data_IF_461690927131
#
_entry.id   IF_461690927131
#
_cell.length_a   1.000
_cell.length_b   1.000
_cell.length_c   1.000
_cell.angle_alpha   90.00
_cell.angle_beta   90.00
_cell.angle_gamma   90.00
#
_symmetry.space_group_name_H-M   'P 1'
#
loop_
_entity.id
_entity.type
_entity.pdbx_description
1 polymer ?
#
# COMPACT_ATOMS: atom_id res chain seq x y z
N UNK A 1 14.13 6.72 17.08
CA UNK A 1 12.81 5.89 17.79
C UNK A 1 12.54 5.67 15.74
N UNK A 2 12.76 4.28 16.10
CA UNK A 2 12.28 3.40 14.74
C UNK A 2 10.50 3.94 14.52
N UNK A 3 10.01 4.74 14.15
CA UNK A 3 8.90 4.44 13.68
C UNK A 3 8.56 3.22 12.57
N UNK A 4 7.58 2.22 12.45
CA UNK A 4 8.09 1.14 11.67
C UNK A 4 5.97 1.17 11.11
N UNK A 5 6.25 0.99 9.99
CA UNK A 5 5.15 1.10 9.03
C UNK A 5 5.07 -0.65 9.07
N UNK A 6 3.69 -0.77 8.80
CA UNK A 6 3.00 -1.90 8.61
C UNK A 6 1.92 -1.85 7.19
N UNK A 7 2.06 -2.61 6.12
CA UNK A 7 0.74 -2.51 5.49
C UNK A 7 0.38 -3.88 5.11
N UNK A 8 -0.68 -4.29 5.31
CA UNK A 8 -1.31 -5.65 5.58
C UNK A 8 -2.35 -5.39 3.68
N UNK A 9 -2.18 -6.70 3.35
CA UNK A 9 -2.82 -6.74 1.91
C UNK A 9 -3.68 -7.70 2.07
N UNK A 10 -4.88 -7.83 1.93
CA UNK A 10 -5.82 -9.03 2.04
C UNK A 10 -6.75 -9.09 0.23
N UNK A 11 -6.30 -10.19 -0.41
CA UNK A 11 -6.71 -10.82 -1.87
C UNK A 11 -7.41 -11.63 -2.03
N UNK A 12 -9.16 -11.54 -2.36
CA UNK A 12 -9.78 -12.41 -2.63
C UNK A 12 -9.35 -12.78 -4.05
N UNK A 13 -9.11 -13.99 -4.29
CA UNK A 13 -8.37 -14.54 -5.58
C UNK A 13 -9.75 -15.19 -6.19
N UNK A 14 -10.82 -15.40 -5.89
CA UNK A 14 -12.03 -15.75 -6.20
C UNK A 14 -13.25 -14.28 -6.90
N UNK A 15 -13.11 -13.48 -5.88
CA UNK A 15 -13.60 -12.20 -6.55
C UNK A 15 -12.58 -10.80 -7.20
N UNK A 16 -11.38 -11.47 -6.95
CA UNK A 16 -10.24 -10.13 -6.96
C UNK A 16 -10.88 -8.52 -6.42
N UNK A 17 -11.24 -9.01 -5.19
CA UNK A 17 -11.19 -8.26 -3.86
C UNK A 17 -10.22 -7.87 -3.34
N UNK A 18 -9.31 -6.76 -3.30
CA UNK A 18 -8.47 -6.58 -2.99
C UNK A 18 -8.68 -5.23 -1.42
N UNK A 19 -8.54 -5.51 -0.67
CA UNK A 19 -8.31 -4.85 0.70
C UNK A 19 -7.09 -4.49 1.29
N UNK A 20 -6.14 -3.04 1.45
CA UNK A 20 -5.16 -2.98 1.55
C UNK A 20 -5.51 -2.14 2.80
N UNK A 21 -4.72 -1.97 3.81
CA UNK A 21 -4.46 -1.28 5.32
C UNK A 21 -3.29 -1.18 5.16
N UNK A 22 -3.58 0.31 5.75
CA UNK A 22 -1.69 0.77 6.15
C UNK A 22 -1.70 1.41 8.05
N UNK A 23 -0.87 0.63 8.73
CA UNK A 23 -0.64 0.66 10.04
C UNK A 23 0.89 1.37 10.48
N UNK A 24 0.85 2.25 11.26
CA UNK A 24 1.96 2.87 11.99
C UNK A 24 1.75 2.45 13.69
N UNK A 25 3.08 1.93 14.04
CA UNK A 25 3.45 1.80 15.41
C UNK A 25 3.92 3.04 16.28
N UNK A 26 3.33 3.46 17.13
CA UNK A 26 3.78 4.74 17.42
C UNK A 26 3.98 4.38 19.16
N UNK A 27 4.83 4.66 20.14
CA UNK A 27 5.79 4.51 21.41
C UNK A 27 4.29 4.36 22.44
N UNK A 28 3.60 4.87 22.09
CA UNK A 28 2.83 5.98 23.20
C UNK A 28 1.39 5.27 22.53
N UNK A 29 0.93 5.13 21.77
CA UNK A 29 -0.06 5.14 20.92
C UNK A 29 -0.76 3.57 20.60
N UNK A 30 0.46 2.77 20.06
CA UNK A 30 0.13 1.85 19.89
C UNK A 30 0.40 1.73 18.07
N UNK A 31 -0.73 0.41 17.55
CA UNK A 31 -1.11 0.46 16.31
C UNK A 31 -2.02 1.12 15.51
N UNK A 32 -1.97 2.34 14.84
CA UNK A 32 -2.88 3.14 14.43
C UNK A 32 -2.89 2.74 13.12
N UNK A 33 -4.42 2.68 12.48
CA UNK A 33 -4.31 2.87 10.81
C UNK A 33 -4.30 4.43 10.35
N UNK A 34 -3.57 4.51 9.59
CA UNK A 34 -3.05 5.36 9.05
C UNK A 34 -4.19 5.94 7.39
N UNK A 35 -3.85 4.43 6.90
CA UNK A 35 -4.99 4.21 5.53
C UNK A 35 -5.73 3.29 5.53
N UNK A 36 -6.35 3.34 4.65
CA UNK A 36 -7.52 2.04 4.23
C UNK A 36 -7.99 2.18 3.12
N UNK A 37 -7.65 1.04 2.05
CA UNK A 37 -8.61 1.17 0.59
C UNK A 37 -8.88 -0.31 0.13
N UNK A 38 -9.97 -0.56 -0.48
CA UNK A 38 -10.49 -1.43 -1.30
C UNK A 38 -11.01 -1.20 -2.35
N UNK A 39 -11.11 -2.33 -3.26
CA UNK A 39 -11.45 -2.38 -4.43
C UNK A 39 -11.51 -3.77 -5.64
N UNK A 40 -11.55 -3.42 -6.68
CA UNK A 40 -11.19 -4.59 -7.58
C UNK A 40 -9.81 -4.31 -8.08
N UNK A 41 -9.20 -5.51 -8.35
CA UNK A 41 -7.78 -5.70 -8.99
C UNK A 41 -8.02 -5.52 -10.43
N UNK A 42 -8.93 -6.10 -11.08
CA UNK A 42 -8.96 -5.59 -12.87
C UNK A 42 -9.21 -3.69 -13.30
N UNK A 43 -9.73 -3.10 -11.81
CA UNK A 43 -10.25 -1.81 -11.96
C UNK A 43 -8.68 -0.97 -11.88
N UNK A 44 -8.07 -1.67 -10.93
CA UNK A 44 -6.72 -1.32 -10.38
C UNK A 44 -7.06 -0.69 -9.11
N UNK A 45 -6.04 -1.19 -7.85
CA UNK A 45 -6.93 0.06 -6.57
C UNK A 45 -5.23 0.88 -6.23
N UNK A 46 -5.67 1.94 -5.63
CA UNK A 46 -4.96 3.01 -5.12
C UNK A 46 -4.88 3.42 -4.17
N UNK A 47 -3.76 3.45 -3.11
CA UNK A 47 -4.17 3.85 -1.97
C UNK A 47 -3.40 4.68 -1.36
N UNK A 48 -3.71 6.16 -1.44
CA UNK A 48 -2.79 7.14 -0.80
C UNK A 48 -2.34 6.99 0.33
N UNK A 49 -1.29 7.32 0.31
CA UNK A 49 -0.30 7.18 1.94
C UNK A 49 -0.34 8.54 2.31
N UNK A 50 -0.58 9.00 2.94
CA UNK A 50 -0.40 10.40 3.32
C UNK A 50 -0.19 10.76 5.11
N UNK A 51 1.23 11.12 5.58
CA UNK A 51 1.59 11.05 7.14
C UNK A 51 2.35 12.61 6.98
N UNK A 52 1.86 13.88 7.23
CA UNK A 52 2.47 14.79 7.80
C UNK A 52 2.89 14.63 8.76
N UNK A 53 3.96 15.79 8.73
CA UNK A 53 5.02 16.57 7.50
C UNK A 53 5.80 15.16 7.05
N UNK A 54 5.90 13.84 7.02
CA UNK A 54 7.20 13.14 6.68
C UNK A 54 7.30 12.14 5.62
N UNK A 55 5.77 11.71 5.24
CA UNK A 55 5.58 10.78 4.06
C UNK A 55 4.34 11.51 3.38
N UNK A 56 4.61 11.81 2.03
CA UNK A 56 3.18 11.53 1.10
C UNK A 56 3.84 10.78 -0.01
N UNK A 57 2.74 9.51 -0.50
CA UNK A 57 2.88 8.56 -2.19
C UNK A 57 1.88 8.29 -1.31
N UNK A 58 1.84 7.25 -2.69
CA UNK A 58 0.81 6.29 -3.08
C UNK A 58 1.02 5.41 -3.19
N UNK A 59 0.28 4.20 -3.35
CA UNK A 59 0.40 2.69 -3.57
C UNK A 59 -0.37 1.85 -4.37
N UNK A 60 -0.08 1.38 -5.93
CA UNK A 60 -1.32 0.66 -6.63
C UNK A 60 -0.84 -0.39 -7.09
N UNK A 61 -2.33 -1.02 -6.52
CA UNK A 61 -2.12 -2.73 -7.15
C UNK A 61 -3.23 -2.69 -8.33
N UNK A 62 -2.88 -3.41 -9.45
CA UNK A 62 -3.22 -3.76 -10.57
C UNK A 62 -3.41 -4.90 -10.43
N UNK A 63 -4.40 -5.92 -11.49
CA UNK A 63 -3.87 -7.43 -12.56
C UNK A 63 -3.57 -7.02 -13.79
N UNK A 64 -2.35 -7.61 -14.46
CA UNK A 64 -1.95 -7.62 -15.61
C UNK A 64 -1.21 -8.89 -15.73
N UNK A 65 -2.89 -9.25 -16.58
CA UNK A 65 -3.13 -11.04 -16.81
C UNK A 65 -2.82 -12.13 -15.29
N UNK A 66 -1.83 -12.34 -15.49
CA UNK A 66 -1.83 -13.83 -14.17
C UNK A 66 -0.42 -12.82 -12.99
N UNK A 67 -0.35 -11.46 -13.45
CA UNK A 67 0.99 -10.75 -12.38
C UNK A 67 -0.34 -10.18 -11.54
N UNK A 68 0.48 -10.16 -10.41
CA UNK A 68 -0.14 -8.70 -9.79
C UNK A 68 1.04 -7.81 -9.63
N UNK A 69 0.84 -6.32 -10.11
CA UNK A 69 1.54 -5.43 -10.20
C UNK A 69 1.67 -4.44 -9.27
N UNK A 70 2.50 -4.23 -8.29
CA UNK A 70 2.15 -3.26 -7.18
C UNK A 70 3.61 -2.13 -7.55
N UNK A 71 2.88 -0.66 -7.97
CA UNK A 71 3.53 0.78 -8.06
C UNK A 71 3.42 1.08 -6.61
N UNK A 72 4.48 1.70 -6.68
CA UNK A 72 4.31 3.02 -5.46
C UNK A 72 5.57 3.86 -5.73
N UNK A 73 5.01 4.96 -5.00
CA UNK A 73 5.69 6.48 -5.29
C UNK A 73 5.47 7.41 -4.13
N UNK A 74 6.50 7.94 -3.56
CA UNK A 74 6.62 8.20 -2.18
C UNK A 74 7.89 9.42 -1.71
N UNK A 75 7.30 10.27 -1.48
CA UNK A 75 8.48 11.70 -0.94
C UNK A 75 8.07 10.90 0.74
N UNK A 76 9.84 10.92 1.30
CA UNK A 76 10.00 10.78 2.58
C UNK A 76 11.27 11.56 2.88
N UNK A 77 11.12 12.96 3.50
CA UNK A 77 11.90 14.06 4.36
C UNK A 77 12.60 14.45 3.01
N UNK A 78 11.89 14.55 1.85
CA UNK A 78 12.34 15.30 0.71
C UNK A 78 12.78 14.53 -0.24
N UNK A 79 12.97 13.34 -0.24
CA UNK A 79 13.43 12.42 -0.70
C UNK A 79 12.19 11.51 -1.86
N UNK A 80 12.59 11.29 -2.76
CA UNK A 80 11.88 11.02 -3.89
C UNK A 80 12.06 9.03 -3.66
N UNK A 81 10.64 8.36 -3.83
CA UNK A 81 11.15 7.27 -3.85
C UNK A 81 9.54 6.55 -4.66
N UNK A 82 10.59 5.60 -5.83
CA UNK A 82 9.51 5.01 -6.75
C UNK A 82 9.69 3.96 -6.50
N UNK A 83 8.73 2.56 -7.50
CA UNK A 83 9.08 1.55 -8.19
C UNK A 83 8.17 0.70 -8.20
N UNK A 84 8.23 -0.46 -9.12
CA UNK A 84 7.67 -1.38 -9.23
C UNK A 84 7.99 -2.96 -9.06
N UNK A 85 6.75 -3.61 -8.15
CA UNK A 85 6.98 -4.92 -8.03
C UNK A 85 6.20 -6.21 -9.17
N UNK A 86 6.42 -6.86 -9.29
CA UNK A 86 5.53 -7.85 -9.72
C UNK A 86 5.61 -9.38 -9.16
N UNK A 87 4.52 -9.46 -8.93
CA UNK A 87 4.30 -11.06 -8.58
C UNK A 87 3.50 -11.62 -9.55
N UNK A 88 3.95 -13.12 -9.74
CA UNK A 88 3.41 -13.77 -10.47
C UNK A 88 2.10 -14.62 -9.49
N UNK A 89 1.10 -15.00 -9.92
CA UNK A 89 0.57 -15.60 -9.60
C UNK A 89 0.37 -17.09 -10.51
N UNK A 90 0.76 -18.07 -9.85
CA UNK A 90 0.88 -19.23 -10.66
C UNK A 90 -0.54 -20.44 -10.43
#
# INVERSE_FOLDING_TARGET
MKCCAQIDVAINLKTLVIVIEVYMYFPLIGKLQIAKTAGNLRDGVTLPITLPPVVKGSLTLTLDGKDLVVEYCADVHGRHYEGRIVITIL
#
